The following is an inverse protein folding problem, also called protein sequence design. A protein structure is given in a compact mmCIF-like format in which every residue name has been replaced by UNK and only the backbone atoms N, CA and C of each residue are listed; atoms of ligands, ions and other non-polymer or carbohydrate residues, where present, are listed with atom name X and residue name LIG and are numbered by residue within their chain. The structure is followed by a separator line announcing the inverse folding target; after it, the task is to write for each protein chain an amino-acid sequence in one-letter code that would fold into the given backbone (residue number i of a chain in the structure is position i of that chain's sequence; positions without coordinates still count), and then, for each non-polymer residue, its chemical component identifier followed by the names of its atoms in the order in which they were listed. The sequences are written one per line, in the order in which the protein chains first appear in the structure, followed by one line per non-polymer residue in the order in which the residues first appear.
data_IF_997478964557
#
_entry.id   IF_997478964557
#
_cell.length_a   1.000
_cell.length_b   1.000
_cell.length_c   1.000
_cell.angle_alpha   90.00
_cell.angle_beta   90.00
_cell.angle_gamma   90.00
#
_symmetry.space_group_name_H-M   'P 1'
#
loop_
_entity.id
_entity.type
_entity.pdbx_description
1 polymer ?
#
# COMPACT_ATOMS: atom_id res chain seq x y z
N UNK A 1 -33.18 -30.48 -18.31
CA UNK A 1 -31.48 -30.34 -17.82
C UNK A 1 -30.80 -29.59 -18.53
N UNK A 2 -30.42 -28.76 -18.22
CA UNK A 2 -29.96 -27.32 -17.98
C UNK A 2 -28.68 -27.22 -17.22
N UNK A 3 -27.68 -27.69 -18.17
CA UNK A 3 -26.26 -27.74 -17.69
C UNK A 3 -25.78 -25.71 -17.13
N UNK A 4 -25.33 -25.76 -16.05
CA UNK A 4 -24.55 -24.56 -16.20
C UNK A 4 -23.28 -24.82 -15.98
N UNK A 5 -22.55 -23.61 -17.07
CA UNK A 5 -21.44 -23.64 -17.26
C UNK A 5 -20.73 -22.79 -16.37
N UNK A 6 -19.52 -23.21 -15.59
CA UNK A 6 -18.97 -22.76 -14.49
C UNK A 6 -17.99 -21.62 -15.33
N UNK A 7 -18.64 -19.86 -14.52
CA UNK A 7 -17.27 -18.80 -15.04
C UNK A 7 -15.91 -18.88 -13.92
N UNK A 8 -15.37 -19.75 -14.54
CA UNK A 8 -14.07 -19.82 -14.24
C UNK A 8 -12.79 -18.75 -14.68
N UNK A 9 -13.30 -17.47 -14.70
CA UNK A 9 -12.39 -16.08 -15.03
C UNK A 9 -11.12 -16.34 -13.94
N UNK A 10 -10.22 -17.16 -13.70
CA UNK A 10 -9.06 -17.07 -13.03
C UNK A 10 -8.37 -15.66 -13.45
N UNK A 11 -8.40 -14.60 -12.19
CA UNK A 11 -7.64 -13.55 -12.17
C UNK A 11 -5.88 -14.18 -12.59
N UNK A 12 -6.05 -14.26 -13.98
CA UNK A 12 -4.13 -14.75 -14.97
C UNK A 12 -3.80 -13.27 -14.24
N UNK A 13 -2.75 -13.31 -12.97
CA UNK A 13 -2.39 -11.74 -12.72
C UNK A 13 -1.32 -11.37 -14.06
N UNK A 14 -1.25 -10.58 -14.40
CA UNK A 14 -0.37 -10.08 -16.19
C UNK A 14 1.38 -10.59 -15.69
N UNK A 15 1.66 -11.56 -16.69
CA UNK A 15 3.28 -11.24 -16.40
C UNK A 15 4.42 -9.99 -16.25
N UNK A 16 5.39 -10.04 -15.57
CA UNK A 16 6.02 -9.20 -15.63
C UNK A 16 6.33 -8.05 -17.06
N UNK A 17 6.15 -8.51 -18.54
CA UNK A 17 6.52 -8.20 -19.72
C UNK A 17 5.12 -7.16 -19.82
N UNK A 18 4.17 -6.91 -19.17
CA UNK A 18 2.56 -6.21 -19.20
C UNK A 18 2.86 -5.66 -18.35
N UNK A 19 3.20 -5.82 -17.32
CA UNK A 19 3.07 -4.71 -15.83
C UNK A 19 3.19 -3.30 -15.98
N UNK A 20 2.60 -2.36 -15.04
CA UNK A 20 2.80 -1.31 -14.81
C UNK A 20 3.42 -1.27 -13.32
N UNK A 21 4.36 -0.26 -13.16
CA UNK A 21 4.77 -0.39 -11.53
C UNK A 21 3.91 1.00 -11.54
N UNK A 22 3.30 0.91 -10.15
CA UNK A 22 2.58 2.01 -9.82
C UNK A 22 3.23 3.15 -9.51
N UNK A 23 4.73 3.52 -9.11
CA UNK A 23 6.06 4.16 -9.66
C UNK A 23 6.94 3.34 -10.09
N UNK A 24 8.07 4.55 -10.61
CA UNK A 24 9.50 4.02 -10.86
C UNK A 24 9.99 4.97 -10.86
N UNK A 25 11.83 4.96 -10.55
CA UNK A 25 12.57 5.74 -11.02
C UNK A 25 13.19 5.06 -11.89
N UNK A 26 13.30 6.47 -13.07
CA UNK A 26 13.95 5.65 -14.01
C UNK A 26 15.60 6.45 -14.58
N UNK A 27 16.50 5.69 -14.79
CA UNK A 27 17.87 5.77 -15.60
C UNK A 27 17.78 6.30 -17.13
N UNK A 28 18.36 6.85 -17.36
CA UNK A 28 19.00 7.62 -18.59
C UNK A 28 18.33 9.04 -18.91
N UNK A 29 18.55 9.22 -20.87
CA UNK A 29 17.84 10.47 -21.36
C UNK A 29 17.25 10.28 -22.30
N UNK A 30 15.95 10.50 -22.38
CA UNK A 30 15.01 10.15 -23.81
C UNK A 30 15.35 10.62 -24.84
N UNK A 31 16.03 11.70 -24.68
CA UNK A 31 16.81 11.85 -26.26
C UNK A 31 18.01 11.28 -27.06
N UNK A 32 18.62 10.13 -25.81
CA UNK A 32 19.73 9.74 -26.60
C UNK A 32 19.78 8.17 -26.05
N UNK A 33 18.66 7.78 -25.34
CA UNK A 33 19.06 6.61 -24.74
C UNK A 33 17.54 5.66 -23.83
N UNK A 34 17.02 4.49 -24.47
CA UNK A 34 15.89 4.52 -24.00
C UNK A 34 15.82 4.48 -22.32
N UNK A 35 14.81 4.95 -21.46
CA UNK A 35 15.10 5.22 -20.15
C UNK A 35 14.93 3.26 -19.62
N UNK A 36 15.21 2.98 -18.92
CA UNK A 36 15.60 2.22 -17.96
C UNK A 36 14.78 2.32 -16.91
N UNK A 37 14.40 1.67 -16.22
CA UNK A 37 13.81 1.80 -14.92
C UNK A 37 14.61 0.87 -13.80
N UNK A 38 14.95 1.63 -12.76
CA UNK A 38 16.03 1.48 -12.00
C UNK A 38 15.34 1.17 -10.31
N UNK A 39 14.23 1.83 -10.21
CA UNK A 39 13.64 1.39 -9.14
C UNK A 39 11.94 1.13 -8.99
N UNK A 40 11.56 0.60 -8.85
CA UNK A 40 10.17 0.16 -9.09
C UNK A 40 9.66 -0.12 -7.79
N UNK A 41 7.88 0.71 -7.52
CA UNK A 41 7.83 0.46 -6.52
C UNK A 41 6.38 0.27 -6.60
N UNK A 42 5.74 -0.86 -5.81
CA UNK A 42 4.22 -1.57 -5.68
C UNK A 42 3.88 -1.11 -4.36
N UNK A 43 2.66 -1.17 -4.76
CA UNK A 43 1.35 -0.23 -3.18
C UNK A 43 0.53 -1.86 -3.34
N UNK A 44 0.66 -2.52 -2.11
CA UNK A 44 -0.59 -3.03 -2.08
C UNK A 44 -1.40 -3.24 -0.68
N UNK A 45 -2.18 -2.44 -0.91
CA UNK A 45 -3.61 -2.67 -0.35
C UNK A 45 -4.35 -4.22 -0.15
N UNK A 46 -5.07 -4.12 -0.94
CA UNK A 46 -6.09 -5.68 -0.80
C UNK A 46 -5.00 -7.17 -1.50
N UNK A 47 -3.91 -6.69 -1.84
CA UNK A 47 -3.18 -7.97 -2.36
C UNK A 47 -2.70 -8.40 -0.91
N UNK A 48 -2.22 -9.84 -1.24
CA UNK A 48 -1.80 -10.43 0.30
C UNK A 48 -0.17 -10.09 -0.04
N UNK A 49 0.50 -9.85 1.00
CA UNK A 49 2.01 -9.82 1.47
C UNK A 49 2.75 -10.76 0.42
N UNK A 50 2.49 -12.18 0.46
CA UNK A 50 3.19 -13.32 -0.52
C UNK A 50 2.91 -12.85 -2.10
N UNK A 51 1.72 -12.65 -2.68
CA UNK A 51 1.50 -12.07 -3.76
C UNK A 51 2.30 -10.30 -4.01
N UNK A 52 2.55 -9.21 -3.35
CA UNK A 52 3.60 -8.52 -3.27
C UNK A 52 4.55 -9.26 -3.47
N UNK A 53 5.49 -10.08 -2.88
CA UNK A 53 6.64 -10.46 -3.17
C UNK A 53 6.69 -11.46 -4.40
N UNK A 54 6.04 -11.85 -4.82
CA UNK A 54 5.61 -12.33 -6.24
C UNK A 54 5.73 -11.40 -7.50
N UNK A 55 5.21 -10.30 -7.10
CA UNK A 55 5.24 -9.34 -7.91
C UNK A 55 6.88 -8.59 -8.37
N UNK A 56 7.64 -8.61 -7.12
CA UNK A 56 8.71 -8.43 -6.72
C UNK A 56 9.56 -9.33 -7.36
N UNK A 57 9.54 -10.81 -7.22
CA UNK A 57 10.32 -11.48 -7.92
C UNK A 57 10.01 -11.40 -9.28
N UNK A 58 8.72 -11.21 -10.41
CA UNK A 58 8.31 -10.88 -11.57
C UNK A 58 9.45 -9.87 -11.88
N UNK A 59 9.21 -8.96 -10.95
CA UNK A 59 9.90 -7.41 -11.75
C UNK A 59 11.43 -7.74 -11.58
N UNK A 60 11.89 -8.52 -10.60
CA UNK A 60 13.54 -8.71 -10.42
C UNK A 60 13.79 -10.06 -11.26
N UNK A 61 13.30 -10.66 -11.62
CA UNK A 61 13.94 -11.76 -12.86
C UNK A 61 13.14 -12.04 -13.87
N UNK A 62 12.04 -11.58 -14.26
CA UNK A 62 11.49 -11.84 -15.56
C UNK A 62 10.88 -10.56 -16.39
N UNK A 63 11.20 -9.14 -15.71
CA UNK A 63 11.14 -8.31 -16.89
C UNK A 63 11.89 -8.10 -17.79
N UNK A 64 11.77 -7.85 -18.91
CA UNK A 64 12.73 -7.90 -19.90
C UNK A 64 14.31 -6.74 -19.91
N UNK A 65 13.94 -5.20 -18.78
CA UNK A 65 14.92 -4.92 -18.28
C UNK A 65 14.87 -5.04 -16.87
N UNK A 66 15.32 -5.57 -15.92
CA UNK A 66 15.00 -5.52 -14.71
C UNK A 66 15.61 -4.39 -13.88
N UNK A 67 15.14 -3.61 -13.29
CA UNK A 67 15.13 -2.88 -12.34
C UNK A 67 16.04 -3.51 -11.30
N UNK A 68 16.93 -2.49 -10.68
CA UNK A 68 18.23 -2.85 -9.23
C UNK A 68 16.87 -3.25 -8.63
N UNK A 69 16.22 -2.47 -7.86
CA UNK A 69 15.53 -2.76 -7.00
C UNK A 69 13.76 -2.44 -6.93
N UNK A 70 13.22 -3.40 -6.31
CA UNK A 70 11.66 -3.21 -6.09
C UNK A 70 11.53 -3.18 -5.04
N UNK A 71 10.90 -1.28 -4.27
CA UNK A 71 10.34 -1.82 -3.10
C UNK A 71 8.65 -1.63 -3.38
N UNK A 72 8.56 -2.71 -1.91
CA UNK A 72 7.21 -3.20 -1.30
C UNK A 72 6.71 -2.13 -0.43
N UNK A 73 5.34 -1.27 -1.03
CA UNK A 73 4.65 -0.71 0.23
C UNK A 73 3.20 -1.12 0.49
N UNK A 74 3.28 -2.37 1.79
CA UNK A 74 1.76 -2.86 1.77
C UNK A 74 1.34 -1.94 2.74
N UNK A 75 -0.11 -1.87 2.52
CA UNK A 75 -0.76 -1.52 3.24
C UNK A 75 -2.14 -2.24 3.93
N UNK A 76 -2.22 -2.50 5.46
CA UNK A 76 -3.09 -3.46 5.86
C UNK A 76 -4.56 -2.86 6.55
N UNK A 77 -5.39 -2.98 6.35
CA UNK A 77 -6.46 -2.19 7.24
C UNK A 77 -6.97 -3.48 8.35
N UNK A 78 -6.85 -3.21 9.61
CA UNK A 78 -7.11 -4.22 11.03
C UNK A 78 -8.40 -4.33 10.31
N UNK A 79 -9.12 -5.28 9.51
CA UNK A 79 -10.44 -5.60 8.99
C UNK A 79 -11.34 -6.30 10.53
N UNK A 80 -10.12 -7.28 10.63
CA UNK A 80 -10.66 -8.15 12.10
C UNK A 80 -11.21 -7.34 13.13
N UNK A 81 -10.17 -6.53 13.64
CA UNK A 81 -10.36 -5.29 14.43
C UNK A 81 -11.59 -4.34 14.51
N UNK A 82 -11.89 -3.89 12.91
CA UNK A 82 -13.23 -3.29 12.64
C UNK A 82 -14.32 -4.26 12.78
N UNK A 83 -14.01 -5.12 12.63
CA UNK A 83 -15.80 -6.19 12.53
C UNK A 83 -15.68 -6.10 13.94
N UNK A 84 -14.51 -7.09 14.86
CA UNK A 84 -14.52 -6.63 16.29
C UNK A 84 -15.03 -5.38 16.89
N UNK A 85 -14.80 -4.32 16.50
CA UNK A 85 -14.92 -3.15 16.96
C UNK A 85 -16.55 -2.26 17.06
N UNK A 86 -17.28 -2.45 15.55
CA UNK A 86 -18.32 -2.57 15.21
C UNK A 86 -19.45 -3.46 16.46
N UNK A 87 -18.67 -4.59 16.67
CA UNK A 87 -19.86 -5.35 17.53
C UNK A 87 -19.67 -5.14 19.02
N UNK A 88 -18.94 -3.64 19.33
CA UNK A 88 -18.86 -3.46 20.82
C UNK A 88 -19.83 -2.39 21.30
N UNK A 89 -20.75 -2.96 22.40
CA UNK A 89 -21.72 -2.11 23.20
C UNK A 89 -21.66 -0.57 23.39
N UNK A 90 -20.47 -0.32 23.18
CA UNK A 90 -20.17 1.08 22.76
C UNK A 90 -20.24 1.53 21.55
N UNK A 91 -19.97 1.14 20.61
CA UNK A 91 -20.17 1.50 19.33
C UNK A 91 -21.45 1.51 18.90
N UNK A 92 -22.13 0.26 19.29
CA UNK A 92 -23.78 0.06 19.02
C UNK A 92 -24.57 1.49 19.74
N UNK A 93 -24.47 0.91 20.89
CA UNK A 93 -25.44 2.47 21.20
C UNK A 93 -24.89 3.66 20.57
N UNK A 94 -23.60 4.71 20.51
CA UNK A 94 -23.70 5.37 19.70
C UNK A 94 -24.06 5.31 18.77
N UNK A 95 -23.79 4.44 17.60
CA UNK A 95 -24.29 4.58 16.26
C UNK A 95 -25.74 4.67 16.59
N UNK A 96 -26.76 3.59 17.26
CA UNK A 96 -28.21 4.03 17.44
C UNK A 96 -28.69 5.71 18.29
N UNK A 97 -28.17 5.94 19.09
CA UNK A 97 -27.71 7.35 19.28
C UNK A 97 -27.75 8.54 18.08
N UNK A 98 -26.97 8.19 17.12
CA UNK A 98 -26.45 9.13 15.61
C UNK A 98 -27.99 8.58 14.93
N UNK A 99 -28.46 7.34 14.76
CA UNK A 99 -29.95 7.17 13.60
C UNK A 99 -30.30 7.76 14.37
N UNK A 100 -31.07 7.31 15.79
CA UNK A 100 -32.14 8.18 16.26
C UNK A 100 -32.27 9.69 16.23
N UNK A 101 -31.24 10.54 16.09
CA UNK A 101 -31.19 12.09 16.80
C UNK A 101 -31.20 12.54 15.28
N UNK A 102 -30.24 12.07 13.98
CA UNK A 102 -30.15 12.81 12.70
C UNK A 102 -30.42 12.01 12.08
N UNK A 103 -31.35 10.40 11.22
CA UNK A 103 -31.28 9.91 10.10
C UNK A 103 -33.11 10.01 10.24
N UNK A 104 -33.61 9.87 9.09
CA UNK A 104 -35.12 10.02 8.82
C UNK A 104 -35.99 8.23 9.55
N UNK A 105 -36.93 8.14 9.29
CA UNK A 105 -37.57 7.16 9.55
C UNK A 105 -37.21 5.51 8.84
N UNK A 106 -36.67 6.22 7.57
CA UNK A 106 -36.47 4.95 6.68
C UNK A 106 -35.03 4.69 6.89
N UNK A 107 -34.46 5.09 7.17
CA UNK A 107 -32.66 4.83 7.20
C UNK A 107 -33.24 4.43 8.87
N UNK A 108 -33.79 4.28 9.89
CA UNK A 108 -34.05 3.78 11.43
C UNK A 108 -34.99 2.00 11.15
N UNK A 109 -35.53 1.82 9.96
CA UNK A 109 -36.13 0.66 9.55
C UNK A 109 -35.16 0.25 8.66
N UNK A 110 -34.31 0.34 7.80
CA UNK A 110 -33.06 -0.04 7.33
C UNK A 110 -31.83 -0.81 8.26
N UNK A 111 -32.38 -0.19 10.24
CA UNK A 111 -31.10 -0.60 11.09
C UNK A 111 -32.36 -1.27 12.30
N UNK A 112 -33.15 -1.74 11.46
CA UNK A 112 -34.03 -2.22 12.71
C UNK A 112 -33.77 -1.64 14.06
N UNK A 113 -34.51 -0.30 13.93
CA UNK A 113 -34.59 0.51 15.29
C UNK A 113 -36.20 1.22 15.11
N UNK A 114 -36.45 1.18 16.36
CA UNK A 114 -38.14 1.92 16.40
C UNK A 114 -37.63 2.88 16.06
N UNK A 115 -38.43 3.84 16.25
CA UNK A 115 -38.36 5.58 16.56
C UNK A 115 -38.96 6.48 15.18
N UNK A 116 -39.35 7.46 15.63
CA UNK A 116 -39.62 8.25 14.32
C UNK A 116 -39.11 8.73 13.58
N UNK A 117 -37.63 8.99 13.81
CA UNK A 117 -36.79 9.34 12.98
C UNK A 117 -36.41 11.13 13.69
N UNK A 118 -35.50 11.53 12.72
CA UNK A 118 -35.47 13.01 12.32
C UNK A 118 -36.46 13.22 11.12
N UNK A 119 -37.30 14.49 11.07
CA UNK A 119 -37.53 14.64 10.19
C UNK A 119 -36.81 14.62 8.61
N UNK A 120 -35.78 14.82 8.95
CA UNK A 120 -34.98 14.96 7.64
C UNK A 120 -33.63 14.96 8.25
N UNK A 121 -33.08 13.96 6.92
CA UNK A 121 -31.49 13.95 7.74
C UNK A 121 -30.50 14.81 8.08
N UNK A 122 -29.86 15.14 9.12
CA UNK A 122 -28.95 16.44 9.01
C UNK A 122 -27.49 15.76 8.98
N UNK A 123 -27.21 15.70 7.39
CA UNK A 123 -25.98 15.19 6.64
C UNK A 123 -24.38 16.00 7.24
N UNK A 124 -24.82 17.51 7.42
CA UNK A 124 -23.93 18.05 8.51
C UNK A 124 -23.87 17.83 9.71
N UNK A 125 -24.35 17.29 10.64
CA UNK A 125 -24.38 16.83 12.30
C UNK A 125 -23.79 15.85 11.78
N UNK A 126 -24.45 14.66 11.26
CA UNK A 126 -23.57 13.24 11.01
C UNK A 126 -22.24 13.43 10.49
N UNK A 127 -21.80 14.15 9.27
CA UNK A 127 -20.15 14.43 9.29
C UNK A 127 -19.47 14.68 10.30
N UNK A 128 -19.93 15.37 10.86
CA UNK A 128 -18.86 16.42 12.45
C UNK A 128 -18.95 14.92 13.59
N UNK A 129 -19.68 13.74 13.41
CA UNK A 129 -19.88 12.67 14.71
C UNK A 129 -19.64 11.29 13.88
N UNK A 130 -19.27 11.30 12.59
CA UNK A 130 -18.83 10.42 12.08
C UNK A 130 -16.89 10.08 12.41
N UNK A 131 -16.52 9.62 12.98
CA UNK A 131 -14.91 9.66 13.26
C UNK A 131 -14.50 8.38 12.24
N UNK A 132 -12.97 8.89 11.53
CA UNK A 132 -12.14 7.67 10.73
C UNK A 132 -12.42 6.18 11.23
N UNK A 133 -12.67 6.07 12.94
CA UNK A 133 -12.62 4.14 13.44
C UNK A 133 -13.89 4.05 12.50
N UNK A 134 -15.15 4.77 12.59
CA UNK A 134 -16.20 4.03 12.25
C UNK A 134 -16.03 3.29 10.45
N UNK A 135 -15.10 3.73 10.04
CA UNK A 135 -14.89 3.21 8.45
C UNK A 135 -13.64 2.21 8.28
N UNK A 136 -12.79 2.81 8.64
CA UNK A 136 -11.24 2.53 8.76
C UNK A 136 -10.88 2.11 10.36
N UNK A 137 -10.26 1.00 10.39
CA UNK A 137 -9.36 0.79 12.14
C UNK A 137 -7.95 0.92 11.52
N UNK A 138 -7.18 0.91 12.90
CA UNK A 138 -5.45 1.01 12.76
C UNK A 138 -5.11 0.93 11.33
N UNK A 139 -4.24 1.49 10.46
CA UNK A 139 -3.52 1.12 9.20
C UNK A 139 -2.48 0.47 9.86
N UNK A 140 -2.08 -0.38 8.89
CA UNK A 140 -0.64 -0.62 9.66
C UNK A 140 0.18 -0.61 8.04
N UNK A 141 1.13 0.00 8.08
CA UNK A 141 1.81 0.21 6.87
C UNK A 141 3.55 0.09 6.99
N UNK A 142 3.40 -0.55 5.99
CA UNK A 142 5.33 -0.99 5.77
C UNK A 142 5.99 -1.28 4.85
N UNK A 143 6.96 -0.94 4.62
CA UNK A 143 7.93 -0.85 3.33
C UNK A 143 9.23 -1.89 3.72
N UNK A 144 9.22 -2.50 2.25
CA UNK A 144 10.42 -3.55 2.33
C UNK A 144 11.07 -3.35 1.11
N UNK A 145 12.80 -2.94 0.88
CA UNK A 145 13.34 -2.79 -0.35
C UNK A 145 13.75 -4.45 -0.85
N UNK A 146 13.50 -4.62 -2.05
CA UNK A 146 14.11 -6.28 -2.51
C UNK A 146 14.67 -5.76 -3.63
N UNK A 147 15.48 -6.73 -3.65
CA UNK A 147 17.24 -7.34 -4.84
C UNK A 147 17.23 -8.26 -5.35
N UNK A 148 17.70 -8.29 -6.40
CA UNK A 148 18.42 -9.62 -7.12
C UNK A 148 19.75 -10.62 -6.03
N UNK A 149 19.58 -11.70 -5.48
CA UNK A 149 20.41 -12.33 -4.75
C UNK A 149 21.89 -11.89 -5.43
N UNK A 150 22.74 -11.50 -4.99
CA UNK A 150 24.33 -11.67 -5.04
C UNK A 150 24.73 -13.26 -5.25
N UNK A 151 24.57 -14.52 -4.51
CA UNK A 151 25.01 -15.33 -4.09
C UNK A 151 24.17 -16.16 -5.24
N UNK A 152 22.78 -16.34 -5.70
CA UNK A 152 21.65 -16.86 -6.30
C UNK A 152 21.07 -16.15 -7.52
N UNK A 153 21.42 -16.25 -8.68
CA UNK A 153 21.31 -15.46 -9.96
C UNK A 153 19.64 -15.73 -9.89
N UNK A 154 18.91 -16.32 -9.83
CA UNK A 154 17.16 -17.03 -9.51
C UNK A 154 16.59 -16.75 -8.10
N UNK A 155 17.45 -16.15 -7.44
CA UNK A 155 16.62 -15.94 -5.97
C UNK A 155 16.84 -14.26 -5.95
N UNK A 156 16.02 -13.79 -5.50
CA UNK A 156 15.54 -12.08 -4.56
C UNK A 156 15.50 -12.18 -2.84
N UNK A 157 16.20 -11.26 -2.86
CA UNK A 157 16.08 -10.59 -1.13
C UNK A 157 15.81 -9.63 -0.70
N UNK A 158 15.52 -9.68 0.32
CA UNK A 158 15.07 -7.67 0.96
C UNK A 158 16.05 -7.43 1.74
N UNK A 159 16.40 -6.08 1.43
CA UNK A 159 17.99 -5.45 2.07
C UNK A 159 17.26 -4.96 3.68
N UNK A 160 18.33 -5.19 4.34
CA UNK A 160 17.82 -4.88 5.99
C UNK A 160 16.50 -5.58 6.49
N UNK A 161 15.94 -4.91 7.36
CA UNK A 161 14.60 -4.96 7.61
C UNK A 161 13.66 -4.24 7.15
N UNK A 162 12.17 -4.82 7.69
CA UNK A 162 10.98 -4.28 6.99
C UNK A 162 10.67 -2.78 8.22
N UNK A 163 10.48 -1.75 7.56
CA UNK A 163 10.75 -0.64 7.80
C UNK A 163 8.79 -0.46 8.49
N UNK A 164 8.51 -0.12 9.22
CA UNK A 164 6.91 0.25 9.81
C UNK A 164 7.01 1.70 9.88
N UNK A 165 6.00 1.95 8.55
CA UNK A 165 5.10 3.92 8.90
C UNK A 165 4.10 3.99 10.16
N UNK A 166 2.89 2.88 9.52
CA UNK A 166 2.10 2.91 10.74
C UNK A 166 1.90 1.84 11.24
N UNK A 167 1.36 1.79 12.82
CA UNK A 167 1.33 3.16 13.61
C UNK A 167 2.91 3.49 13.76
N UNK A 168 2.88 4.81 14.04
CA UNK A 168 4.53 5.25 14.08
C UNK A 168 5.03 4.40 14.49
N UNK A 169 6.47 3.87 14.69
CA UNK A 169 7.14 3.50 15.57
C UNK A 169 7.41 4.07 16.58
N UNK A 170 8.04 3.58 17.83
CA UNK A 170 8.46 4.49 18.54
C UNK A 170 10.59 4.77 18.22
N UNK A 171 11.14 4.14 17.74
CA UNK A 171 11.66 4.41 16.56
C UNK A 171 12.09 3.88 15.01
N UNK A 172 11.33 5.38 14.29
CA UNK A 172 11.41 5.50 12.71
C UNK A 172 12.31 4.99 12.57
N UNK A 173 12.74 3.63 11.19
CA UNK A 173 14.07 3.49 10.99
C UNK A 173 13.49 3.94 9.00
N UNK A 174 14.66 4.34 8.45
CA UNK A 174 14.50 4.54 7.22
C UNK A 174 14.71 3.84 5.96
N UNK A 175 14.37 3.31 5.24
CA UNK A 175 14.42 2.50 4.16
C UNK A 175 15.68 3.59 3.11
N UNK A 176 17.02 3.03 2.75
CA UNK A 176 18.27 3.44 2.30
C UNK A 176 18.50 2.84 0.94
N UNK A 177 18.61 4.26 0.31
CA UNK A 177 18.31 3.68 -1.39
C UNK A 177 20.35 4.42 -1.35
N UNK A 178 20.94 2.94 -2.38
CA UNK A 178 22.67 3.33 -3.22
C UNK A 178 22.39 4.01 -4.18
N UNK A 179 23.23 5.29 -4.14
CA UNK A 179 23.45 5.47 -5.85
C UNK A 179 23.52 4.59 -6.96
N UNK A 180 24.17 3.00 -6.29
CA UNK A 180 23.69 2.22 -7.45
C UNK A 180 23.28 1.29 -7.67
N UNK A 181 21.83 1.81 -6.75
CA UNK A 181 20.23 1.55 -7.51
C UNK A 181 20.19 2.19 -8.08
N UNK A 182 20.12 3.56 -8.63
CA UNK A 182 19.71 4.18 -9.23
C UNK A 182 20.62 4.15 -10.60
N UNK A 183 21.98 4.03 -10.84
CA UNK A 183 22.71 3.89 -11.85
C UNK A 183 22.95 2.86 -11.68
N UNK A 184 22.39 2.25 -13.13
CA UNK A 184 23.18 0.84 -13.68
C UNK A 184 24.48 0.46 -13.96
N UNK A 185 25.18 -0.48 -13.27
CA UNK A 185 26.40 -0.55 -13.24
C UNK A 185 27.39 -0.25 -15.08
N UNK A 186 26.33 -0.55 -15.72
CA UNK A 186 27.39 -0.44 -17.35
C UNK A 186 27.35 1.02 -17.00
N UNK A 187 26.72 2.03 -16.50
CA UNK A 187 26.63 3.96 -16.95
C UNK A 187 27.57 4.40 -15.80
N UNK A 188 28.00 3.41 -14.76
CA UNK A 188 28.84 4.02 -13.31
C UNK A 188 30.05 4.58 -14.09
N UNK A 189 30.51 4.37 -14.88
CA UNK A 189 32.38 5.03 -15.29
C UNK A 189 31.93 6.10 -15.78
N UNK A 190 30.53 6.94 -16.31
CA UNK A 190 30.19 7.64 -17.01
C UNK A 190 30.34 9.13 -16.04
N UNK A 191 30.31 8.81 -14.64
CA UNK A 191 30.44 9.39 -13.51
C UNK A 191 31.67 9.61 -13.04
N UNK A 192 32.72 10.43 -12.66
CA UNK A 192 33.68 10.30 -12.48
C UNK A 192 34.27 12.05 -11.43
N UNK A 193 34.37 11.52 -10.09
CA UNK A 193 34.68 10.29 -9.30
C UNK A 193 33.26 9.67 -8.85
N UNK A 194 32.99 8.61 -9.31
CA UNK A 194 32.09 7.31 -9.15
C UNK A 194 32.36 7.05 -7.19
N UNK A 195 31.00 7.51 -6.37
CA UNK A 195 31.22 6.83 -5.28
C UNK A 195 30.02 5.77 -5.02
N UNK A 196 30.17 5.10 -5.14
CA UNK A 196 29.67 3.71 -4.86
C UNK A 196 28.65 3.67 -3.35
N UNK A 197 29.48 4.05 -2.57
CA UNK A 197 28.49 4.49 -1.15
C UNK A 197 27.45 5.85 -0.66
N UNK A 198 27.49 6.60 -1.76
CA UNK A 198 26.23 7.38 -1.60
C UNK A 198 25.30 6.85 -1.22
N UNK A 199 24.58 7.24 -0.44
CA UNK A 199 23.27 7.02 0.18
C UNK A 199 22.14 8.24 -0.16
N UNK A 200 21.11 7.49 -0.28
CA UNK A 200 20.00 8.35 0.36
C UNK A 200 19.26 7.77 1.02
N UNK A 201 19.05 7.85 2.05
CA UNK A 201 17.28 7.49 3.34
C UNK A 201 16.63 8.40 2.94
N UNK A 202 15.32 7.53 2.42
CA UNK A 202 14.40 7.96 2.49
C UNK A 202 13.26 8.49 3.68
N UNK A 203 13.22 9.82 3.97
CA UNK A 203 13.13 10.13 5.09
C UNK A 203 11.27 10.11 5.09
N UNK A 204 10.93 9.34 5.73
CA UNK A 204 9.76 8.96 6.68
C UNK A 204 8.61 9.81 7.34
N UNK A 205 9.40 11.27 7.97
CA UNK A 205 9.10 12.00 8.91
C UNK A 205 8.32 13.27 7.76
N UNK A 206 8.75 13.13 6.68
CA UNK A 206 7.74 13.86 5.98
C UNK A 206 5.93 13.39 5.55
N UNK A 207 6.29 11.70 5.62
CA UNK A 207 4.77 11.05 5.17
C UNK A 207 4.04 11.16 6.63
N UNK A 208 4.70 11.49 8.08
CA UNK A 208 4.25 11.28 9.56
C UNK A 208 3.66 12.30 9.53
N UNK A 209 4.27 13.51 8.83
CA UNK A 209 3.44 15.46 8.69
C UNK A 209 2.10 15.02 8.35
N UNK A 210 1.81 14.35 7.23
CA UNK A 210 0.94 14.00 6.66
C UNK A 210 -0.86 13.61 7.29
N UNK A 211 -0.16 12.70 7.88
CA UNK A 211 -1.27 11.86 9.69
C UNK A 211 -0.71 12.63 10.30
N UNK A 212 -0.31 13.59 10.90
CA UNK A 212 -0.74 14.42 11.71
C UNK A 212 -1.56 13.52 13.35
N UNK A 213 -2.47 13.17 13.32
CA UNK A 213 -3.75 12.63 14.35
C UNK A 213 -4.09 11.61 14.09
N UNK A 214 -3.45 10.15 13.60
CA UNK A 214 -3.59 9.11 13.79
C UNK A 214 -3.62 8.26 14.43
#
# INVERSE_FOLDING_TARGET
MTGSVPSTLANRKAQAVTKCPDSAVVFGNKRVEPLIPTVVVEVGFSQSYEDLVLDARQWLLRSTRPPNVVILVKIEEGIASLRSHKCTIAYQSRLKTLLLQHCDAYALASADLDGTGAPEINVDVLRKQIVIEDWVENLRVFIEVWLRSSAESDNICSRGARCHILPVPETPTDPVLYITDLIPDQHQQRFQPFDRNRQLTLDMKDFESVFPDS
#
